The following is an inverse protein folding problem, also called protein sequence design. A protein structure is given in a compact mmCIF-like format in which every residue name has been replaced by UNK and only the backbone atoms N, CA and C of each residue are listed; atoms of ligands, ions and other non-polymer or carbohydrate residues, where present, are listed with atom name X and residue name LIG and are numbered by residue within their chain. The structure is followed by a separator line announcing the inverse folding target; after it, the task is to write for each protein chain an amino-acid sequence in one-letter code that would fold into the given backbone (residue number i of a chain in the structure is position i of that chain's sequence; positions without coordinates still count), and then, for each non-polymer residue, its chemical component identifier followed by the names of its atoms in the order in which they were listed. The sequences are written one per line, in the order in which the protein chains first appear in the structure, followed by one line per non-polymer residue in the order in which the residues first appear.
data_IF_122953215859
#
_entry.id   IF_122953215859
#
_cell.length_a   1.000
_cell.length_b   1.000
_cell.length_c   1.000
_cell.angle_alpha   90.00
_cell.angle_beta   90.00
_cell.angle_gamma   90.00
#
_symmetry.space_group_name_H-M   'P 1'
#
loop_
_entity.id
_entity.type
_entity.pdbx_description
1 polymer ?
#
# COMPACT_ATOMS: atom_id res chain seq x y z
N UNK A 1 -17.18 -10.29 5.75
CA UNK A 1 -16.25 -9.36 6.93
C UNK A 1 -16.26 -10.28 7.77
N UNK A 2 -17.05 -11.33 7.88
CA UNK A 2 -16.72 -12.67 9.31
C UNK A 2 -16.16 -14.05 9.44
N UNK A 3 -14.74 -13.54 8.19
CA UNK A 3 -13.60 -14.31 7.93
C UNK A 3 -12.34 -13.91 9.02
N UNK A 4 -12.38 -12.28 8.97
CA UNK A 4 -11.60 -11.82 9.45
C UNK A 4 -11.24 -11.50 11.27
N UNK A 5 -12.76 -11.74 11.99
CA UNK A 5 -12.76 -11.94 13.44
C UNK A 5 -12.09 -13.30 14.20
N UNK A 6 -11.82 -13.76 13.32
CA UNK A 6 -11.20 -15.59 13.74
C UNK A 6 -9.58 -15.75 14.31
N UNK A 7 -8.96 -14.42 14.78
CA UNK A 7 -7.99 -14.71 14.94
C UNK A 7 -7.63 -14.60 16.56
N UNK A 8 -6.68 -15.67 17.23
CA UNK A 8 -6.62 -16.44 18.44
C UNK A 8 -6.79 -14.41 19.18
N UNK A 9 -7.86 -15.12 20.67
CA UNK A 9 -8.27 -14.27 21.06
C UNK A 9 -8.87 -13.07 21.15
N UNK A 10 -9.50 -12.61 19.72
CA UNK A 10 -9.98 -11.82 19.31
C UNK A 10 -11.61 -11.93 19.94
N UNK A 11 -12.17 -12.97 19.96
CA UNK A 11 -13.61 -13.41 20.79
C UNK A 11 -13.41 -13.46 21.71
N UNK A 12 -12.58 -13.52 22.73
CA UNK A 12 -12.67 -13.06 24.22
C UNK A 12 -12.54 -11.73 24.10
N UNK A 13 -11.85 -10.74 23.74
CA UNK A 13 -12.23 -9.33 23.90
C UNK A 13 -13.57 -8.97 23.43
N UNK A 14 -13.86 -9.09 22.45
CA UNK A 14 -15.17 -9.03 21.92
C UNK A 14 -16.03 -8.79 23.41
N UNK A 15 -16.39 -10.21 23.86
CA UNK A 15 -17.48 -10.23 24.80
C UNK A 15 -16.96 -8.95 26.04
N UNK A 16 -15.95 -8.71 26.23
CA UNK A 16 -15.64 -7.31 27.23
C UNK A 16 -15.69 -5.88 26.49
N UNK A 17 -16.22 -5.59 25.16
CA UNK A 17 -16.68 -4.65 24.61
C UNK A 17 -17.87 -4.42 24.22
N UNK A 18 -18.47 -3.18 24.00
CA UNK A 18 -19.30 -2.26 24.18
C UNK A 18 -19.55 -2.17 22.49
N UNK A 19 -18.67 -2.07 21.42
CA UNK A 19 -18.62 -2.29 20.35
C UNK A 19 -17.76 -3.14 19.35
N UNK A 20 -18.44 -3.30 18.11
CA UNK A 20 -17.25 -3.72 17.33
C UNK A 20 -16.53 -3.61 17.04
N UNK A 21 -15.31 -4.74 17.33
CA UNK A 21 -13.82 -4.79 16.92
C UNK A 21 -13.74 -4.22 15.47
N UNK A 22 -12.88 -3.01 15.38
CA UNK A 22 -12.80 -2.52 13.60
C UNK A 22 -11.02 -3.28 13.33
N UNK A 23 -11.27 -4.00 12.67
CA UNK A 23 -9.88 -4.45 11.73
C UNK A 23 -8.90 -3.32 11.25
N UNK A 24 -7.66 -2.97 11.53
CA UNK A 24 -6.62 -2.00 11.16
C UNK A 24 -6.63 -1.81 9.99
N UNK A 25 -7.08 -2.64 8.50
CA UNK A 25 -7.36 -2.19 7.52
C UNK A 25 -8.75 -1.51 6.89
N UNK A 26 -9.44 -1.73 7.91
CA UNK A 26 -11.11 -1.32 7.91
C UNK A 26 -10.65 0.57 8.41
N UNK A 27 -10.23 0.71 9.39
CA UNK A 27 -9.97 1.77 9.95
C UNK A 27 -9.20 2.83 9.08
N UNK A 28 -8.18 2.08 8.04
CA UNK A 28 -6.93 2.70 7.33
C UNK A 28 -8.50 3.05 6.29
N UNK A 29 -9.01 2.32 5.68
CA UNK A 29 -9.74 2.55 4.72
C UNK A 29 -10.85 3.69 5.15
N UNK A 30 -11.31 3.71 6.42
CA UNK A 30 -12.02 4.90 6.51
C UNK A 30 -11.22 6.12 6.69
N UNK A 31 -9.85 6.21 7.34
CA UNK A 31 -8.96 7.43 7.47
C UNK A 31 -8.85 7.98 5.87
N UNK A 32 -8.25 7.10 4.73
CA UNK A 32 -7.71 7.53 4.05
C UNK A 32 -9.07 7.97 3.23
N UNK A 33 -10.19 7.55 2.80
CA UNK A 33 -11.60 8.09 2.15
C UNK A 33 -12.01 9.65 3.38
N UNK A 34 -12.18 9.40 4.72
CA UNK A 34 -12.12 10.83 5.19
C UNK A 34 -11.07 12.20 4.53
N UNK A 35 -9.89 11.76 4.55
CA UNK A 35 -8.73 12.26 4.19
C UNK A 35 -8.48 12.47 2.29
N UNK A 36 -9.04 11.82 1.74
CA UNK A 36 -9.52 12.10 0.45
C UNK A 36 -10.56 12.97 -0.28
N UNK A 37 -11.72 13.02 1.03
CA UNK A 37 -13.26 13.83 0.17
C UNK A 37 -13.15 15.05 0.97
N UNK A 38 -12.49 14.91 2.73
CA UNK A 38 -12.45 16.37 3.51
C UNK A 38 -14.11 15.61 4.42
N UNK A 39 -14.25 16.50 5.69
CA UNK A 39 -15.37 16.97 5.94
C UNK A 39 -16.37 17.93 5.46
N UNK A 40 -17.15 18.22 5.98
CA UNK A 40 -18.50 19.69 5.91
C UNK A 40 -17.21 20.86 6.01
N UNK A 41 -16.17 20.94 6.84
CA UNK A 41 -15.79 21.78 7.41
C UNK A 41 -14.30 22.19 6.62
N UNK A 42 -13.88 21.11 6.19
CA UNK A 42 -12.67 20.83 5.38
C UNK A 42 -12.14 20.29 4.32
N UNK A 43 -11.64 21.01 2.86
CA UNK A 43 -11.81 20.16 1.53
C UNK A 43 -10.67 19.11 1.86
N UNK A 44 -10.86 17.96 1.25
CA UNK A 44 -9.89 17.02 1.51
C UNK A 44 -9.42 17.12 0.37
N UNK A 45 -8.06 15.93 0.26
CA UNK A 45 -6.68 16.61 -0.51
C UNK A 45 -6.68 16.03 -1.92
N UNK A 46 -7.88 15.39 -2.11
CA UNK A 46 -8.42 14.83 -3.18
C UNK A 46 -8.16 13.13 -3.51
N UNK A 47 -7.93 12.82 -4.79
CA UNK A 47 -7.18 11.15 -5.15
C UNK A 47 -6.44 10.82 -4.75
N UNK A 48 -6.38 10.13 -4.39
CA UNK A 48 -5.10 9.32 -3.58
C UNK A 48 -4.91 7.93 -3.36
N UNK A 49 -3.47 7.70 -3.48
CA UNK A 49 -3.36 6.35 -2.87
C UNK A 49 -3.12 6.07 -1.47
N UNK A 50 -3.32 5.13 -0.60
CA UNK A 50 -2.63 4.75 0.35
C UNK A 50 -1.45 3.26 0.63
N UNK A 51 -0.49 3.48 1.14
CA UNK A 51 0.63 2.08 1.56
C UNK A 51 1.18 1.93 3.00
N UNK A 52 -0.30 0.46 2.99
CA UNK A 52 0.64 0.10 4.36
C UNK A 52 1.39 -0.90 4.27
N UNK A 53 2.47 -0.86 4.76
CA UNK A 53 3.99 -2.07 4.71
C UNK A 53 3.91 -2.56 6.23
N UNK A 54 3.00 -3.85 5.94
CA UNK A 54 3.14 -4.61 7.78
C UNK A 54 4.65 -5.56 7.23
N UNK A 55 4.53 -6.15 8.34
CA UNK A 55 5.41 -7.48 9.14
C UNK A 55 5.12 -8.58 7.74
N UNK A 56 3.64 -8.56 7.51
CA UNK A 56 3.30 -10.25 7.05
C UNK A 56 2.93 -9.53 5.78
N UNK A 57 2.33 -8.47 5.53
CA UNK A 57 1.20 -8.24 4.24
C UNK A 57 1.87 -6.86 3.95
N UNK A 58 1.07 -6.44 2.28
CA UNK A 58 1.28 -5.29 2.04
C UNK A 58 0.01 -4.41 1.80
N UNK A 59 -0.57 -3.71 2.15
CA UNK A 59 -1.99 -3.24 2.04
C UNK A 59 -1.85 -1.79 0.58
N UNK A 60 -2.84 -1.99 -0.02
CA UNK A 60 -2.84 -1.04 -0.99
C UNK A 60 -4.07 -0.27 -1.03
N UNK A 61 -4.69 0.90 -1.10
CA UNK A 61 -5.71 1.59 -1.07
C UNK A 61 -5.75 2.75 -2.06
N UNK A 62 -6.87 3.03 -3.01
CA UNK A 62 -7.01 3.87 -3.54
C UNK A 62 -8.44 4.57 -3.34
N UNK A 63 -8.48 5.70 -3.64
CA UNK A 63 -9.72 6.68 -3.29
C UNK A 63 -9.72 7.95 -4.50
N UNK A 64 -10.57 7.22 -5.76
CA UNK A 64 -10.53 7.50 -7.12
C UNK A 64 -11.88 7.17 -7.90
N UNK A 65 -12.77 8.46 -8.51
CA UNK A 65 -13.53 7.28 -10.08
C UNK A 65 -12.57 6.36 -10.55
N UNK A 66 -13.07 5.39 -10.60
CA UNK A 66 -12.88 5.14 -12.28
C UNK A 66 -12.92 5.55 -13.21
N UNK A 67 -11.95 5.50 -14.32
CA UNK A 67 -12.43 6.30 -15.33
C UNK A 67 -11.63 5.63 -16.37
N UNK A 68 -12.42 5.90 -18.03
CA UNK A 68 -11.77 4.75 -18.41
C UNK A 68 -10.49 5.63 -19.30
N UNK A 69 -9.37 4.87 -19.05
CA UNK A 69 -8.20 5.32 -20.62
C UNK A 69 -8.68 5.82 -21.64
N UNK A 70 -8.31 6.51 -22.34
CA UNK A 70 -8.36 7.27 -23.67
C UNK A 70 -8.77 5.82 -24.81
N UNK A 71 -9.76 5.97 -25.08
CA UNK A 71 -10.11 4.95 -26.19
C UNK A 71 -10.07 3.47 -26.03
N UNK A 72 -9.95 3.12 -24.77
CA UNK A 72 -10.29 2.13 -23.89
C UNK A 72 -12.17 1.83 -23.64
N UNK A 73 -12.43 0.57 -24.14
CA UNK A 73 -13.60 0.06 -23.14
C UNK A 73 -13.50 -0.66 -21.76
N UNK A 74 -13.54 -0.49 -20.93
CA UNK A 74 -13.95 -1.30 -19.35
C UNK A 74 -14.70 -2.27 -19.53
N UNK A 75 -13.98 -3.58 -19.06
CA UNK A 75 -14.40 -4.38 -19.16
C UNK A 75 -14.42 -5.29 -17.39
N UNK A 76 -14.70 -5.94 -16.34
CA UNK A 76 -14.86 -6.33 -15.54
C UNK A 76 -15.95 -5.41 -14.84
N UNK A 77 -15.98 -6.44 -13.42
CA UNK A 77 -16.83 -5.54 -12.46
C UNK A 77 -16.54 -4.08 -11.95
N UNK A 78 -17.96 -3.05 -11.79
CA UNK A 78 -17.38 -1.95 -11.09
C UNK A 78 -15.99 -1.97 -10.20
N UNK A 79 -15.53 -0.76 -9.98
CA UNK A 79 -14.45 -0.50 -9.70
C UNK A 79 -15.19 0.23 -8.67
N UNK A 80 -14.96 0.65 -7.34
CA UNK A 80 -15.64 1.15 -6.43
C UNK A 80 -14.57 2.48 -5.93
N UNK A 81 -14.88 3.64 -5.93
CA UNK A 81 -14.15 4.92 -5.03
C UNK A 81 -13.11 4.47 -3.81
N UNK A 82 -13.54 3.82 -3.08
CA UNK A 82 -12.71 3.85 -2.12
C UNK A 82 -12.34 1.93 -2.56
N UNK A 83 -11.31 1.45 -2.73
CA UNK A 83 -10.52 0.42 -3.81
C UNK A 83 -9.21 -0.30 -2.42
N UNK A 84 -9.50 -1.24 -1.88
CA UNK A 84 -8.47 -2.37 -0.56
C UNK A 84 -8.18 -3.43 -1.65
N UNK A 85 -6.60 -4.05 -1.87
CA UNK A 85 -6.12 -5.10 -2.23
C UNK A 85 -4.76 -5.46 -0.59
N UNK A 86 -4.81 -6.83 -1.17
CA UNK A 86 -3.86 -7.26 0.40
C UNK A 86 -3.03 -8.08 -0.20
N UNK A 87 -2.03 -7.32 -0.18
CA UNK A 87 -0.37 -8.47 -1.21
C UNK A 87 -0.24 -9.36 0.29
N UNK A 88 0.04 -10.59 0.72
CA UNK A 88 0.13 -11.74 1.22
C UNK A 88 1.42 -12.25 1.37
N UNK A 89 2.33 -12.13 0.25
CA UNK A 89 3.08 -12.34 -0.45
C UNK A 89 4.16 -10.94 -0.17
N UNK A 90 3.77 -9.69 -0.02
CA UNK A 90 4.69 -8.77 -0.30
C UNK A 90 4.63 -8.02 1.40
N UNK A 91 5.71 -8.75 2.66
CA UNK A 91 5.89 -8.60 3.96
C UNK A 91 6.77 -8.13 4.33
N UNK A 92 7.13 -7.47 5.45
CA UNK A 92 8.91 -7.17 5.54
C UNK A 92 9.35 -8.39 6.23
N UNK A 93 8.74 -9.26 7.15
CA UNK A 93 8.87 -10.55 8.44
C UNK A 93 8.59 -11.36 7.33
N UNK A 94 7.56 -12.12 7.78
CA UNK A 94 6.83 -13.68 7.50
C UNK A 94 6.74 -13.88 5.55
N UNK A 95 6.39 -13.29 5.31
CA UNK A 95 6.58 -12.93 4.10
C UNK A 95 7.72 -12.61 3.11
N UNK A 96 8.77 -12.40 3.52
CA UNK A 96 10.30 -11.70 2.95
C UNK A 96 10.53 -12.77 1.83
N UNK A 97 10.51 -13.61 2.16
CA UNK A 97 10.78 -14.84 1.43
C UNK A 97 10.14 -15.26 0.24
N UNK A 98 8.89 -14.69 0.25
CA UNK A 98 8.05 -14.49 -0.97
C UNK A 98 8.39 -13.89 -2.01
N UNK A 99 8.92 -12.28 -1.49
CA UNK A 99 8.84 -11.24 -2.06
C UNK A 99 9.95 -11.60 -2.87
N UNK A 100 11.37 -12.30 -2.26
CA UNK A 100 12.67 -12.54 -2.66
C UNK A 100 12.36 -13.43 -4.03
N UNK A 101 11.46 -14.57 -3.89
CA UNK A 101 10.84 -15.59 -4.84
C UNK A 101 10.90 -14.74 -6.15
N UNK A 102 9.63 -13.83 -6.06
CA UNK A 102 9.48 -13.50 -6.97
C UNK A 102 10.42 -12.35 -7.67
N UNK A 103 10.83 -11.44 -6.83
CA UNK A 103 12.25 -10.40 -7.38
C UNK A 103 13.06 -11.30 -8.36
N UNK A 104 13.17 -12.49 -7.71
CA UNK A 104 14.65 -13.57 -7.86
C UNK A 104 15.86 -13.11 -7.08
N UNK A 105 16.10 -13.91 -6.33
CA UNK A 105 17.40 -13.84 -5.27
C UNK A 105 18.65 -13.23 -6.09
N UNK A 106 18.85 -13.80 -6.87
CA UNK A 106 20.29 -12.72 -7.62
C UNK A 106 20.36 -11.15 -7.96
N UNK A 107 18.66 -11.05 -8.68
CA UNK A 107 18.48 -9.79 -8.38
C UNK A 107 18.42 -8.80 -7.69
N UNK A 108 17.51 -9.30 -6.49
CA UNK A 108 17.78 -8.90 -5.17
C UNK A 108 18.99 -8.67 -4.33
N UNK A 109 19.78 -9.77 -4.45
CA UNK A 109 21.16 -9.11 -4.24
C UNK A 109 21.97 -8.55 -4.66
N UNK A 110 22.18 -8.63 -6.32
CA UNK A 110 22.89 -7.72 -6.87
C UNK A 110 22.33 -6.24 -6.49
N UNK A 111 21.04 -5.59 -6.44
CA UNK A 111 20.51 -4.20 -6.14
C UNK A 111 20.56 -3.92 -4.62
N UNK A 112 20.73 -4.43 -4.02
CA UNK A 112 21.31 -4.51 -2.42
C UNK A 112 22.82 -4.90 -2.51
N UNK A 113 23.76 -5.08 -3.35
CA UNK A 113 25.22 -5.23 -3.30
C UNK A 113 25.59 -6.25 -2.48
N UNK A 114 24.97 -7.27 -1.96
CA UNK A 114 25.31 -8.57 -1.44
C UNK A 114 25.53 -9.40 -2.19
N UNK A 115 25.97 -10.78 -1.44
CA UNK A 115 26.23 -12.06 -1.40
C UNK A 115 24.76 -12.70 -1.88
N UNK A 116 24.45 -13.57 -2.25
CA UNK A 116 23.26 -14.57 -2.56
C UNK A 116 22.96 -15.52 -0.81
N UNK A 117 24.31 -15.62 -0.24
CA UNK A 117 25.28 -16.50 0.88
C UNK A 117 24.31 -15.73 2.03
N UNK A 118 24.59 -14.12 2.10
CA UNK A 118 24.57 -13.35 2.82
C UNK A 118 22.68 -13.07 2.79
N UNK A 119 22.16 -12.61 1.74
CA UNK A 119 20.73 -12.97 1.24
C UNK A 119 19.81 -13.87 2.07
N UNK A 120 20.39 -14.85 1.70
CA UNK A 120 19.70 -16.36 2.49
C UNK A 120 19.86 -16.25 3.83
N UNK A 121 20.59 -16.24 4.76
CA UNK A 121 20.89 -15.69 6.34
C UNK A 121 20.01 -14.80 6.23
N UNK A 122 20.09 -13.39 5.97
CA UNK A 122 19.13 -12.01 6.40
C UNK A 122 17.92 -12.21 6.18
N UNK A 123 17.29 -13.42 5.10
CA UNK A 123 15.97 -13.58 5.00
C UNK A 123 15.58 -14.76 5.79
N UNK A 124 16.50 -15.96 6.55
CA UNK A 124 16.11 -16.19 7.25
C UNK A 124 15.85 -16.06 8.94
N UNK A 125 16.82 -15.04 8.91
CA UNK A 125 16.73 -14.24 10.35
C UNK A 125 15.42 -13.81 10.60
N UNK A 126 14.96 -12.64 9.28
CA UNK A 126 13.84 -12.24 8.93
C UNK A 126 12.47 -13.44 9.87
N UNK A 127 12.69 -14.45 8.89
CA UNK A 127 11.21 -15.16 8.89
C UNK A 127 11.29 -16.14 10.48
N UNK A 128 12.61 -15.96 10.91
CA UNK A 128 12.46 -17.36 12.16
C UNK A 128 12.10 -16.20 13.29
N UNK A 129 13.03 -14.70 13.03
CA UNK A 129 12.88 -13.95 14.23
C UNK A 129 11.93 -12.46 14.15
N UNK A 130 10.49 -12.68 13.91
CA UNK A 130 9.97 -11.37 13.11
C UNK A 130 9.23 -10.03 13.93
N UNK A 131 10.34 -10.20 15.22
CA UNK A 131 10.18 -8.96 15.61
C UNK A 131 11.68 -8.20 15.37
N UNK A 132 12.90 -8.65 14.53
CA UNK A 132 13.70 -8.74 14.47
C UNK A 132 13.67 -7.02 13.75
N UNK A 133 14.67 -6.09 14.23
CA UNK A 133 15.16 -4.97 13.89
C UNK A 133 15.87 -4.66 12.94
N UNK A 134 16.22 -4.05 11.94
CA UNK A 134 17.89 -4.24 11.02
C UNK A 134 18.56 -3.66 12.36
N UNK A 135 19.63 -4.29 12.36
CA UNK A 135 20.68 -3.35 13.42
C UNK A 135 21.81 -2.79 13.02
N UNK A 136 21.99 -3.02 11.56
CA UNK A 136 23.16 -2.53 10.87
C UNK A 136 23.03 -2.05 9.35
N UNK A 137 24.18 -1.16 8.71
CA UNK A 137 23.61 -0.83 7.75
C UNK A 137 23.53 -1.49 6.77
N UNK A 138 24.18 -2.76 6.17
CA UNK A 138 23.57 -3.52 5.13
C UNK A 138 22.32 -4.52 5.12
N UNK A 139 21.91 -4.77 6.57
CA UNK A 139 20.30 -5.02 7.23
C UNK A 139 19.25 -3.82 6.92
N UNK A 140 19.97 -2.63 7.10
CA UNK A 140 18.67 -1.52 6.57
C UNK A 140 18.46 -1.45 5.60
N UNK A 141 20.00 -1.75 4.12
CA UNK A 141 19.48 -1.67 2.70
C UNK A 141 18.90 -2.45 2.70
N UNK A 142 18.73 -3.60 2.92
CA UNK A 142 17.72 -5.13 2.92
C UNK A 142 16.40 -4.55 3.25
N UNK A 143 16.04 -4.03 4.38
CA UNK A 143 15.24 -3.59 4.89
C UNK A 143 14.22 -2.78 3.32
N UNK A 144 14.87 -1.40 3.46
CA UNK A 144 14.37 -0.36 2.43
C UNK A 144 14.29 -1.45 1.36
N UNK A 145 15.02 -2.35 0.24
CA UNK A 145 14.75 -2.64 -0.64
C UNK A 145 13.41 -3.81 -0.85
N UNK A 146 13.36 -4.44 0.29
CA UNK A 146 12.34 -5.16 0.94
C UNK A 146 10.90 -4.45 0.74
N UNK A 147 10.88 -2.98 0.93
CA UNK A 147 9.87 -2.07 0.89
C UNK A 147 9.99 -1.72 -0.26
N UNK A 148 10.66 -1.54 -0.88
CA UNK A 148 10.48 -1.17 -2.36
C UNK A 148 9.95 -1.41 -3.36
N UNK A 149 10.38 -3.47 -3.11
CA UNK A 149 9.86 -4.12 -3.98
C UNK A 149 8.53 -4.33 -3.72
N UNK A 150 8.42 -4.25 -2.13
CA UNK A 150 6.79 -4.51 -2.14
C UNK A 150 5.38 -3.83 -2.49
N UNK A 151 6.01 -1.96 -2.51
CA UNK A 151 5.05 -1.09 -2.68
C UNK A 151 5.03 -1.34 -4.31
N UNK A 152 6.46 -1.75 -5.11
CA UNK A 152 6.46 -1.76 -6.36
C UNK A 152 5.92 -2.50 -7.20
N UNK A 153 5.62 -4.03 -6.61
CA UNK A 153 4.72 -5.29 -6.95
C UNK A 153 3.10 -5.17 -6.83
N UNK A 154 2.88 -4.68 -5.16
CA UNK A 154 1.27 -3.98 -5.05
C UNK A 154 0.76 -3.41 -5.72
N UNK A 155 1.46 -2.32 -6.09
CA UNK A 155 0.77 -1.28 -6.53
C UNK A 155 0.15 -1.94 -8.39
N UNK A 156 1.18 -2.10 -9.05
CA UNK A 156 0.93 -3.08 -10.14
C UNK A 156 -0.08 -3.87 -10.10
N UNK A 157 -0.53 -5.19 -9.11
CA UNK A 157 -1.74 -5.81 -8.53
C UNK A 157 -2.43 -5.21 -8.21
N UNK A 158 -2.10 -3.77 -7.79
CA UNK A 158 -4.10 -3.26 -7.45
C UNK A 158 -4.21 -2.40 -8.32
N UNK A 159 -3.50 -1.90 -9.14
CA UNK A 159 -3.84 -0.71 -10.76
C UNK A 159 -4.60 -1.81 -11.96
N UNK A 160 -5.46 -1.42 -12.53
CA UNK A 160 -6.15 -1.53 -13.80
C UNK A 160 -4.49 -1.77 -14.73
N UNK A 161 -4.45 -2.31 -15.87
CA UNK A 161 -4.36 -2.71 -16.85
C UNK A 161 -4.90 -2.28 -18.56
N UNK A 162 -4.22 -1.79 -19.62
CA UNK A 162 -4.75 -1.85 -20.75
C UNK A 162 -4.28 -2.48 -21.56
N UNK A 163 -4.89 -3.04 -22.54
CA UNK A 163 -4.44 -4.14 -23.33
C UNK A 163 -4.77 -4.22 -24.93
N UNK A 164 -4.58 -4.50 -25.62
CA UNK A 164 -5.16 -4.56 -27.38
C UNK A 164 -5.99 -5.97 -27.27
N UNK A 165 -7.68 -6.12 -28.00
CA UNK A 165 -7.75 -7.16 -28.21
C UNK A 165 -8.33 -6.99 -30.05
N UNK A 166 -8.44 -8.23 -29.99
CA UNK A 166 -8.20 -8.20 -31.45
C UNK A 166 -9.64 -9.19 -32.24
N UNK A 167 -10.41 -8.71 -31.56
CA UNK A 167 -11.74 -9.66 -31.76
C UNK A 167 -12.75 -8.50 -32.48
N UNK A 168 -12.85 -8.58 -33.85
CA UNK A 168 -13.59 -7.61 -34.75
C UNK A 168 -12.74 -6.07 -34.89
N UNK A 169 -11.70 -6.39 -35.26
CA UNK A 169 -10.48 -4.92 -34.95
C UNK A 169 -10.13 -5.32 -34.06
N UNK A 170 -8.74 -3.77 -34.07
CA UNK A 170 -8.06 -3.55 -32.64
C UNK A 170 -9.31 -2.57 -32.01
N UNK A 171 -9.14 -3.35 -30.55
CA UNK A 171 -9.87 -2.21 -29.20
C UNK A 171 -9.21 -2.28 -28.09
N UNK A 172 -8.95 -1.24 -27.20
CA UNK A 172 -8.28 -1.20 -26.36
C UNK A 172 -9.61 -1.69 -25.14
N UNK A 173 -8.81 -2.47 -24.62
CA UNK A 173 -9.66 -2.69 -23.15
C UNK A 173 -8.96 -2.31 -21.62
N UNK A 174 -9.55 -1.75 -21.19
CA UNK A 174 -9.32 -1.21 -19.57
C UNK A 174 -9.80 -2.58 -18.85
N UNK A 175 -9.05 -3.21 -18.32
CA UNK A 175 -9.11 -3.99 -17.15
C UNK A 175 -9.07 -3.46 -15.40
N UNK A 176 -9.55 -3.49 -14.68
CA UNK A 176 -9.59 -2.93 -13.32
C UNK A 176 -9.48 -1.11 -13.00
N UNK A 177 -8.93 -0.63 -11.92
CA UNK A 177 -8.95 0.13 -11.79
C UNK A 177 -8.05 1.58 -12.23
N UNK A 178 -8.47 2.55 -12.87
CA UNK A 178 -7.39 3.73 -13.33
C UNK A 178 -6.53 4.55 -12.42
N UNK A 179 -5.80 4.38 -11.85
CA UNK A 179 -4.95 5.61 -11.22
C UNK A 179 -4.16 6.23 -11.63
N UNK A 180 -4.10 6.61 -12.82
CA UNK A 180 -3.03 7.68 -13.64
C UNK A 180 -3.59 9.15 -13.00
N UNK A 181 -4.58 9.37 -12.69
CA UNK A 181 -4.93 10.86 -12.04
C UNK A 181 -4.58 11.02 -10.81
N UNK A 182 -4.43 9.90 -9.73
CA UNK A 182 -3.65 10.33 -8.34
C UNK A 182 -2.66 10.92 -8.34
N UNK A 183 -2.26 12.00 -7.53
CA UNK A 183 -0.67 12.56 -7.45
C UNK A 183 -0.59 12.54 -6.49
N UNK A 184 -0.82 12.12 -5.26
CA UNK A 184 -0.65 11.91 -3.68
C UNK A 184 -0.83 10.63 -3.34
N UNK A 185 0.48 9.96 -2.89
CA UNK A 185 0.96 8.64 -2.35
C UNK A 185 0.93 8.93 -0.70
N UNK A 186 0.10 8.35 0.20
CA UNK A 186 0.11 8.46 1.87
C UNK A 186 0.87 7.15 1.89
N UNK A 187 2.08 7.15 2.63
CA UNK A 187 2.83 6.02 3.29
C UNK A 187 2.45 5.62 4.80
N UNK A 188 2.08 4.47 5.08
CA UNK A 188 2.03 4.16 6.45
C UNK A 188 2.59 2.89 6.89
N UNK A 189 2.56 2.41 8.03
CA UNK A 189 3.65 1.26 8.53
C UNK A 189 4.76 1.39 8.91
N UNK A 190 4.80 0.77 9.86
CA UNK A 190 6.25 0.62 10.36
C UNK A 190 7.98 0.88 9.57
N UNK A 191 8.11 0.31 8.79
CA UNK A 191 8.99 0.89 8.09
C UNK A 191 9.24 2.27 7.45
N UNK A 192 7.54 2.58 7.02
CA UNK A 192 8.12 3.38 5.94
C UNK A 192 7.93 4.98 7.42
N UNK A 193 7.05 5.00 8.40
CA UNK A 193 7.77 5.81 9.71
C UNK A 193 9.05 6.20 9.81
N UNK A 194 9.87 5.32 9.99
CA UNK A 194 10.80 5.23 10.55
C UNK A 194 12.27 5.27 9.56
N UNK A 195 12.08 5.39 8.39
CA UNK A 195 12.70 5.12 7.72
C UNK A 195 13.21 6.56 7.01
N UNK A 196 14.42 6.81 7.20
CA UNK A 196 14.81 7.79 6.58
C UNK A 196 14.72 8.34 5.06
N UNK A 197 14.73 8.01 4.10
CA UNK A 197 14.69 7.66 2.75
C UNK A 197 12.84 6.90 2.74
N UNK A 198 12.25 7.31 3.46
CA UNK A 198 10.06 6.94 2.70
C UNK A 198 10.11 7.14 1.66
N UNK A 199 10.60 8.60 0.92
CA UNK A 199 10.42 8.94 -0.44
C UNK A 199 10.38 7.68 -1.36
N UNK A 200 12.05 6.82 -1.30
CA UNK A 200 12.32 6.57 -2.53
C UNK A 200 11.97 4.94 -2.63
N UNK A 201 11.12 4.70 -1.35
CA UNK A 201 10.13 3.64 -1.77
C UNK A 201 8.85 3.60 -1.77
N UNK A 202 8.40 4.86 -1.50
CA UNK A 202 6.91 5.05 -2.06
C UNK A 202 6.87 5.88 -4.21
N UNK A 203 7.85 5.99 -3.90
CA UNK A 203 8.14 6.42 -5.55
C UNK A 203 8.32 4.98 -6.58
N UNK A 204 8.44 3.87 -5.55
CA UNK A 204 8.31 2.52 -6.44
C UNK A 204 6.31 2.39 -7.09
N UNK A 205 5.82 3.41 -6.36
CA UNK A 205 4.17 3.27 -7.05
C UNK A 205 4.40 3.87 -8.44
N UNK A 206 5.54 4.51 -9.21
CA UNK A 206 5.16 5.22 -10.29
C UNK A 206 5.39 4.10 -11.49
N UNK A 207 4.47 4.39 -12.63
CA UNK A 207 5.05 3.92 -13.82
C UNK A 207 6.08 4.15 -14.79
N UNK A 208 7.07 3.06 -15.18
CA UNK A 208 8.24 2.85 -15.35
C UNK A 208 8.05 3.39 -17.15
N UNK A 209 8.58 3.72 -17.87
CA UNK A 209 8.28 3.90 -19.25
C UNK A 209 7.78 2.90 -20.10
N UNK A 210 7.93 1.75 -19.98
CA UNK A 210 7.84 0.25 -20.55
C UNK A 210 6.67 -0.03 -20.22
N UNK A 211 5.85 0.43 -18.98
CA UNK A 211 4.76 0.08 -18.20
C UNK A 211 3.85 1.35 -18.94
N UNK A 212 4.28 2.37 -19.67
CA UNK A 212 3.66 3.62 -20.16
C UNK A 212 2.30 3.14 -20.71
N UNK A 213 0.80 3.36 -21.03
CA UNK A 213 0.08 2.82 -21.75
C UNK A 213 -0.51 1.69 -21.09
N UNK A 214 0.04 1.18 -20.74
CA UNK A 214 0.01 -0.53 -20.50
C UNK A 214 -1.02 -0.33 -19.09
N UNK A 215 0.20 -0.04 -17.69
CA UNK A 215 -0.58 0.18 -16.33
C UNK A 215 -0.71 0.88 -16.58
N UNK A 216 -1.61 1.15 -15.47
CA UNK A 216 -2.96 2.37 -15.04
C UNK A 216 -2.38 3.01 -13.81
N UNK A 217 -1.18 3.47 -13.74
CA UNK A 217 -0.46 4.07 -12.82
C UNK A 217 0.02 5.58 -12.52
N UNK A 218 0.35 6.41 -11.54
CA UNK A 218 0.64 7.70 -12.03
C UNK A 218 2.18 7.43 -12.53
N UNK A 219 2.58 8.88 -13.22
CA UNK A 219 3.89 9.05 -13.53
C UNK A 219 4.71 9.66 -13.23
N UNK A 220 3.57 10.43 -12.18
CA UNK A 220 4.63 11.55 -10.93
C UNK A 220 3.60 12.07 -9.73
N UNK A 221 4.52 11.46 -8.77
CA UNK A 221 3.51 11.50 -7.60
C UNK A 221 4.32 12.78 -6.37
N UNK A 222 3.43 13.40 -5.70
CA UNK A 222 3.89 13.86 -4.09
C UNK A 222 3.64 13.02 -3.01
N UNK A 223 4.91 12.49 -1.94
CA UNK A 223 5.01 11.50 -0.99
C UNK A 223 4.41 12.36 0.26
N UNK A 224 3.28 11.73 1.20
CA UNK A 224 3.17 12.31 1.98
C UNK A 224 3.05 11.31 3.47
N UNK A 225 3.91 11.13 4.28
CA UNK A 225 4.52 9.92 5.43
C UNK A 225 3.62 10.49 6.50
N UNK A 226 2.98 9.32 7.25
CA UNK A 226 2.25 9.61 8.34
C UNK A 226 3.23 8.93 9.99
N UNK A 227 3.88 9.86 9.94
CA UNK A 227 5.25 9.95 10.85
C UNK A 227 4.35 9.24 12.30
N UNK A 228 3.61 9.91 12.19
CA UNK A 228 3.13 9.75 14.02
C UNK A 228 2.24 8.09 13.83
N UNK A 229 2.28 7.59 12.53
CA UNK A 229 1.63 6.10 12.88
C UNK A 229 0.31 6.56 13.15
N UNK A 230 -0.90 7.26 12.73
CA UNK A 230 -2.21 7.10 13.49
C UNK A 230 -2.86 7.25 12.60
N UNK A 231 -3.26 7.15 10.98
CA UNK A 231 -4.15 6.89 10.36
C UNK A 231 -5.14 6.06 10.67
N UNK A 232 -4.73 4.58 11.35
CA UNK A 232 -5.68 3.56 11.87
C UNK A 232 -6.54 4.48 13.06
N UNK A 233 -6.03 5.28 14.08
CA UNK A 233 -6.64 5.73 14.77
C UNK A 233 -7.25 7.00 14.77
N UNK A 234 -7.00 7.66 13.81
CA UNK A 234 -8.07 8.70 13.10
C UNK A 234 -9.33 8.05 12.68
N UNK A 235 -8.78 6.81 11.71
CA UNK A 235 -9.86 5.96 11.13
C UNK A 235 -11.25 5.64 12.02
N UNK A 236 -10.48 4.96 13.24
CA UNK A 236 -11.50 4.80 14.35
C UNK A 236 -12.62 6.06 14.98
N UNK A 237 -11.98 7.01 15.08
CA UNK A 237 -12.09 8.71 15.60
C UNK A 237 -13.61 8.76 14.10
N UNK A 238 -12.95 9.35 13.29
CA UNK A 238 -14.12 9.11 12.29
C UNK A 238 -15.49 9.22 12.72
N UNK A 239 -15.68 8.33 13.19
CA UNK A 239 -17.17 7.77 13.82
C UNK A 239 -17.83 8.85 15.12
N UNK A 240 -16.94 9.24 15.37
CA UNK A 240 -16.93 10.32 16.48
C UNK A 240 -16.86 11.58 16.21
N UNK A 241 -16.11 11.92 15.94
CA UNK A 241 -15.63 13.41 15.34
C UNK A 241 -14.50 13.29 13.98
N UNK A 242 -15.60 13.69 12.95
CA UNK A 242 -14.68 13.84 11.46
C UNK A 242 -13.72 14.88 11.43
N UNK A 243 -14.09 16.33 12.31
CA UNK A 243 -13.22 17.31 12.16
C UNK A 243 -11.64 16.43 12.91
N UNK A 244 -11.76 16.41 13.98
CA UNK A 244 -10.74 16.18 14.90
C UNK A 244 -10.08 14.81 14.15
N UNK A 245 -10.68 13.94 13.10
CA UNK A 245 -10.31 12.67 12.65
C UNK A 245 -9.16 13.09 11.83
N UNK A 246 -9.65 14.34 11.28
CA UNK A 246 -9.25 15.19 9.58
C UNK A 246 -8.43 15.31 10.31
N UNK A 247 -7.89 16.57 11.33
CA UNK A 247 -7.12 17.36 11.38
C UNK A 247 -6.13 16.37 12.24
N UNK A 248 -5.78 15.45 12.95
CA UNK A 248 -4.83 14.35 13.24
C UNK A 248 -4.28 13.97 12.05
N UNK A 249 -4.91 13.69 11.36
CA UNK A 249 -4.00 12.87 9.85
C UNK A 249 -3.44 14.31 9.21
N UNK A 250 -3.46 15.20 9.30
CA UNK A 250 -3.22 16.35 8.88
C UNK A 250 -1.83 16.59 9.65
N UNK A 251 -1.61 16.59 10.79
CA UNK A 251 -1.17 16.84 11.30
C UNK A 251 0.60 15.74 11.42
N UNK A 252 0.43 14.61 11.28
CA UNK A 252 0.97 13.64 11.35
C UNK A 252 1.42 13.78 9.51
N UNK A 253 0.66 14.08 8.50
CA UNK A 253 1.23 13.91 7.49
C UNK A 253 2.33 15.04 6.99
N UNK A 254 3.78 14.56 6.99
CA UNK A 254 4.31 15.53 6.56
C UNK A 254 4.73 14.85 5.09
N UNK A 255 4.99 15.98 4.61
CA UNK A 255 5.94 15.95 2.99
C UNK A 255 7.80 15.89 3.81
N UNK A 256 8.16 15.28 2.93
CA UNK A 256 9.71 14.59 2.83
C UNK A 256 10.39 15.65 1.47
#
# INVERSE_FOLDING_TARGET
MNRITNMKGVGSVQKEMDKPIVPTPAAILLAGELLSIGTKNKAGIGDIMVVDIGGATTDIYSYIENKSFSGAKIIGTPEPFSKRTVEGDMGMRESSICLIKEVGEKNFAERCGISEIFLKEAIKKRTTFTNYIADNCMEKIMDHNIACYAVNISARRHAGYVTKEFNNGCRLVQRGKNLMEIKTIVGTGGIIANEEDAVSILENVETNTWEKGHILLPEKIDVLVDWDYVLFAAGLLRKYDEDASFAIMEKSLRLI
#
